data_IF_143441976044
#
_entry.id   IF_143441976044
#
_cell.length_a   1.000
_cell.length_b   1.000
_cell.length_c   1.000
_cell.angle_alpha   90.00
_cell.angle_beta   90.00
_cell.angle_gamma   90.00
#
_symmetry.space_group_name_H-M   'P 1'
#
loop_
_entity.id
_entity.type
_entity.pdbx_description
1 polymer ?
#
# COMPACT_ATOMS: atom_id res chain seq x y z
N UNK A 1 -62.10 15.03 -21.44
CA UNK A 1 -61.05 15.78 -20.90
C UNK A 1 -59.46 15.49 -20.90
N UNK A 2 -58.86 15.54 -21.79
CA UNK A 2 -57.37 16.22 -22.15
C UNK A 2 -56.24 16.02 -21.34
N UNK A 3 -55.46 15.69 -21.76
CA UNK A 3 -54.24 15.80 -21.89
C UNK A 3 -53.13 15.99 -20.76
N UNK A 4 -51.95 16.12 -20.02
CA UNK A 4 -50.53 16.42 -19.39
C UNK A 4 -49.88 15.83 -19.13
N UNK A 5 -48.94 14.84 -19.65
CA UNK A 5 -47.29 14.65 -19.71
C UNK A 5 -46.99 15.48 -18.89
N UNK A 6 -45.60 14.25 -19.51
CA UNK A 6 -44.03 14.26 -18.83
C UNK A 6 -44.02 13.94 -17.24
N UNK A 7 -42.97 13.55 -16.68
CA UNK A 7 -41.38 13.32 -17.69
C UNK A 7 -40.77 11.72 -17.56
N UNK A 8 -40.34 11.37 -18.50
CA UNK A 8 -39.23 10.24 -18.05
C UNK A 8 -38.08 10.61 -17.83
N UNK A 9 -37.30 10.13 -16.48
CA UNK A 9 -36.09 10.34 -15.89
C UNK A 9 -35.71 9.27 -16.35
N UNK A 10 -34.66 9.51 -16.98
CA UNK A 10 -33.69 8.99 -17.41
C UNK A 10 -32.09 9.50 -16.16
N UNK A 11 -31.89 8.48 -15.86
CA UNK A 11 -31.08 7.61 -14.40
C UNK A 11 -29.97 7.65 -15.71
N UNK A 12 -29.17 8.82 -15.66
CA UNK A 12 -27.62 8.92 -16.31
C UNK A 12 -27.01 7.92 -15.11
N UNK A 13 -26.54 6.99 -15.48
CA UNK A 13 -25.44 6.06 -14.85
C UNK A 13 -23.90 7.11 -15.13
N UNK A 14 -23.34 7.73 -13.93
CA UNK A 14 -22.35 8.17 -13.60
C UNK A 14 -21.31 6.97 -13.13
N UNK A 15 -20.43 6.72 -14.47
CA UNK A 15 -19.40 5.73 -14.10
C UNK A 15 -18.38 6.91 -13.42
N UNK A 16 -18.14 7.08 -12.15
CA UNK A 16 -17.27 7.34 -11.71
C UNK A 16 -15.33 6.34 -11.82
N UNK A 17 -15.26 7.80 -12.97
CA UNK A 17 -13.60 7.48 -13.32
C UNK A 17 -12.58 7.98 -12.30
N UNK A 18 -12.62 7.80 -11.08
CA UNK A 18 -11.66 8.21 -10.41
C UNK A 18 -10.75 8.14 -11.08
N UNK A 19 -10.22 9.56 -11.47
CA UNK A 19 -8.85 9.69 -12.01
C UNK A 19 -7.81 9.95 -10.88
N UNK A 20 -6.72 9.39 -10.98
CA UNK A 20 -5.61 9.07 -9.79
C UNK A 20 -5.54 10.33 -8.73
N UNK A 21 -5.87 9.78 -7.68
CA UNK A 21 -5.62 10.93 -6.51
C UNK A 21 -4.47 11.08 -6.56
N UNK A 22 -3.61 12.09 -6.59
CA UNK A 22 -2.45 12.03 -5.86
C UNK A 22 -2.16 12.33 -4.49
N UNK A 23 -1.58 11.48 -4.14
CA UNK A 23 -1.39 11.12 -2.90
C UNK A 23 -1.39 11.98 -1.55
N UNK A 24 -2.48 12.49 -0.85
CA UNK A 24 -2.83 13.97 -0.30
C UNK A 24 -2.37 13.64 0.90
N UNK A 25 -1.04 14.83 0.68
CA UNK A 25 -0.92 16.12 1.68
C UNK A 25 -1.22 15.50 2.86
N UNK A 26 -0.17 15.00 3.95
CA UNK A 26 -1.11 15.11 5.15
C UNK A 26 -1.09 16.46 5.59
N UNK A 27 -2.51 16.70 5.97
CA UNK A 27 -3.18 17.77 6.10
C UNK A 27 -3.17 17.96 7.85
N UNK A 28 -2.23 18.96 8.28
CA UNK A 28 -2.62 19.76 9.54
C UNK A 28 -2.10 18.86 10.69
N UNK A 29 -0.50 18.76 11.47
CA UNK A 29 -0.66 18.94 12.33
C UNK A 29 -0.12 20.41 12.99
N UNK A 30 -0.82 21.18 14.18
CA UNK A 30 -0.98 22.68 14.20
C UNK A 30 -0.84 22.29 16.13
N UNK A 31 0.45 21.54 15.87
CA UNK A 31 1.28 21.90 17.44
C UNK A 31 2.44 20.93 17.10
N UNK A 32 3.39 20.92 18.05
CA UNK A 32 4.37 20.14 18.43
C UNK A 32 4.43 18.71 18.15
N UNK A 33 2.61 18.35 18.40
CA UNK A 33 2.74 16.76 18.56
C UNK A 33 2.28 15.75 16.97
N UNK A 34 2.95 15.19 16.54
CA UNK A 34 3.18 14.71 15.37
C UNK A 34 3.16 13.19 15.15
N UNK A 35 3.56 12.42 14.08
CA UNK A 35 3.69 11.24 14.45
C UNK A 35 5.34 11.57 13.21
N UNK A 36 6.26 10.24 13.59
CA UNK A 36 7.22 10.29 12.33
C UNK A 36 7.28 9.47 11.40
N UNK A 37 7.83 10.09 10.06
CA UNK A 37 7.26 9.88 8.70
C UNK A 37 7.39 8.47 8.54
N UNK A 38 7.31 7.12 8.91
CA UNK A 38 7.60 6.01 8.80
C UNK A 38 6.07 5.38 8.28
N UNK A 39 5.03 6.06 8.45
CA UNK A 39 3.55 5.64 8.83
C UNK A 39 3.22 6.55 6.96
N UNK A 40 2.99 5.15 6.21
CA UNK A 40 2.52 5.65 4.86
C UNK A 40 1.37 5.91 4.97
N UNK A 41 0.29 5.28 5.85
CA UNK A 41 -1.10 6.15 5.94
C UNK A 41 -1.60 4.22 5.31
N UNK A 42 -1.22 2.98 4.62
CA UNK A 42 -1.64 1.75 4.57
C UNK A 42 -0.87 0.96 5.35
N UNK A 43 -1.70 -0.01 5.63
CA UNK A 43 -1.54 -1.23 6.81
C UNK A 43 -2.32 -2.27 6.64
N UNK A 44 -1.51 -3.79 6.94
CA UNK A 44 -2.69 -4.65 7.01
C UNK A 44 -3.29 -5.14 7.89
N UNK A 45 -4.88 -5.17 7.68
CA UNK A 45 -5.84 -5.69 9.23
C UNK A 45 -5.48 -6.57 9.99
N UNK A 46 -4.55 -7.57 8.88
CA UNK A 46 -4.05 -9.20 9.61
C UNK A 46 -2.74 -9.21 10.85
N UNK A 47 -1.95 -7.37 10.67
CA UNK A 47 -1.15 -7.30 11.69
C UNK A 47 -1.15 -5.95 12.30
N UNK A 48 -0.09 -6.35 13.07
CA UNK A 48 0.07 -4.91 14.16
C UNK A 48 1.12 -3.88 13.74
N UNK A 49 0.01 -2.72 13.79
CA UNK A 49 0.90 -1.59 13.70
C UNK A 49 1.24 -1.12 14.63
N UNK A 50 2.69 -0.63 13.91
CA UNK A 50 3.56 0.34 15.10
C UNK A 50 3.44 2.01 14.32
N UNK A 51 3.41 3.01 15.04
CA UNK A 51 3.55 4.01 14.62
C UNK A 51 4.33 5.02 16.11
N UNK A 52 5.09 5.74 15.73
CA UNK A 52 5.88 6.29 16.60
C UNK A 52 5.62 7.83 16.25
N UNK A 53 6.03 9.02 17.02
CA UNK A 53 5.96 10.47 17.07
C UNK A 53 6.61 11.16 18.25
N UNK A 54 5.85 12.41 18.32
CA UNK A 54 6.43 13.28 19.56
C UNK A 54 5.63 14.26 19.45
N UNK A 55 6.40 15.04 20.90
CA UNK A 55 5.52 16.57 21.33
C UNK A 55 4.41 16.10 22.33
N UNK A 56 4.59 15.08 22.95
CA UNK A 56 3.50 14.75 23.92
C UNK A 56 4.40 14.47 25.22
N UNK A 57 5.26 15.60 25.83
CA UNK A 57 5.94 15.55 26.96
C UNK A 57 5.36 15.77 28.21
N UNK A 58 5.96 15.44 28.92
CA UNK A 58 5.08 15.57 30.80
C UNK A 58 5.41 16.74 30.53
N UNK A 59 3.98 17.71 31.20
CA UNK A 59 4.35 19.35 31.33
C UNK A 59 4.50 19.57 33.38
N UNK A 60 5.27 20.41 33.41
CA UNK A 60 5.63 20.77 34.96
C UNK A 60 5.53 19.61 36.09
N UNK A 61 6.02 18.19 35.49
CA UNK A 61 6.81 17.15 35.83
C UNK A 61 5.62 16.20 35.96
N UNK A 62 4.17 16.62 35.85
CA UNK A 62 3.02 15.64 35.30
C UNK A 62 3.21 15.16 34.40
N UNK A 63 2.96 13.86 34.41
CA UNK A 63 2.59 12.58 33.43
C UNK A 63 1.79 13.39 32.44
N UNK A 64 1.54 13.10 30.85
CA UNK A 64 0.94 12.90 29.86
C UNK A 64 0.76 11.66 29.37
N UNK A 65 0.01 11.48 28.80
CA UNK A 65 -0.49 10.23 27.86
C UNK A 65 -1.10 10.61 26.49
N UNK A 66 -0.59 9.49 25.69
CA UNK A 66 -1.07 9.38 24.25
C UNK A 66 -2.21 8.61 23.67
N UNK A 67 -3.27 8.70 23.48
CA UNK A 67 -4.66 7.96 23.07
C UNK A 67 -4.92 7.76 21.77
N UNK A 68 -4.88 6.45 21.46
CA UNK A 68 -4.57 5.88 19.83
C UNK A 68 -6.44 5.88 19.74
N UNK A 69 -6.85 5.72 18.59
CA UNK A 69 -7.77 5.25 18.03
C UNK A 69 -8.47 5.31 16.36
N UNK A 70 -8.90 3.96 16.43
CA UNK A 70 -9.21 3.53 14.86
C UNK A 70 -10.79 3.42 15.01
N UNK A 71 -11.45 4.18 13.66
CA UNK A 71 -13.12 4.61 13.27
C UNK A 71 -12.62 4.50 11.86
N UNK A 72 -14.61 3.94 11.39
CA UNK A 72 -14.56 4.43 10.25
C UNK A 72 -14.57 5.94 9.05
N UNK A 73 -14.65 6.54 10.13
CA UNK A 73 -14.56 8.13 9.88
C UNK A 73 -13.78 9.28 10.57
N UNK A 74 -13.92 10.48 10.02
CA UNK A 74 -13.45 11.24 11.03
C UNK A 74 -14.83 11.80 12.10
N UNK A 75 -15.76 11.53 11.82
CA UNK A 75 -16.83 12.05 12.56
C UNK A 75 -16.93 11.07 13.63
N UNK A 76 -16.87 10.27 13.32
CA UNK A 76 -16.58 9.01 14.75
C UNK A 76 -15.53 9.05 15.62
N UNK A 77 -14.40 9.95 15.37
CA UNK A 77 -13.39 10.41 16.22
C UNK A 77 -13.61 11.35 17.25
N UNK A 78 -14.82 11.57 17.48
CA UNK A 78 -15.14 12.82 18.38
C UNK A 78 -14.19 13.68 19.19
N UNK A 79 -13.76 15.06 18.97
CA UNK A 79 -12.89 15.84 19.72
C UNK A 79 -12.11 15.36 20.66
N UNK A 80 -10.87 14.56 20.22
CA UNK A 80 -9.88 13.35 21.29
C UNK A 80 -10.47 11.94 21.09
N UNK A 81 -9.41 11.43 20.33
CA UNK A 81 -8.79 10.33 20.83
C UNK A 81 -9.56 8.90 21.52
N UNK A 82 -10.06 9.27 22.81
CA UNK A 82 -10.93 9.07 23.65
C UNK A 82 -12.42 8.79 23.76
N UNK A 83 -12.78 9.27 22.76
CA UNK A 83 -14.38 8.95 22.35
C UNK A 83 -14.58 8.45 21.05
N UNK A 84 -13.85 7.54 20.64
CA UNK A 84 -14.08 7.04 19.42
C UNK A 84 -15.14 5.88 19.80
N UNK A 85 -16.33 5.87 18.63
CA UNK A 85 -16.61 4.83 18.80
C UNK A 85 -16.58 3.47 18.45
N UNK A 86 -15.47 3.20 17.92
CA UNK A 86 -14.37 2.24 17.79
C UNK A 86 -13.38 1.68 19.06
N UNK A 87 -12.48 0.76 18.36
CA UNK A 87 -11.08 0.31 19.46
C UNK A 87 -10.28 1.70 19.90
N UNK A 88 -9.79 1.98 21.12
CA UNK A 88 -8.61 3.20 21.59
C UNK A 88 -7.83 2.35 22.47
N UNK A 89 -6.75 2.87 22.64
CA UNK A 89 -5.96 2.38 23.65
C UNK A 89 -5.39 3.84 23.89
N UNK A 90 -4.06 3.41 24.98
CA UNK A 90 -3.39 4.63 25.72
C UNK A 90 -2.21 4.20 25.93
N UNK A 91 -1.30 4.67 25.58
CA UNK A 91 0.50 4.72 26.02
C UNK A 91 0.80 5.81 26.45
N UNK A 92 2.24 5.28 27.29
CA UNK A 92 2.51 6.71 28.19
C UNK A 92 4.10 7.01 26.90
N UNK A 93 3.80 8.16 27.40
CA UNK A 93 4.92 8.87 26.41
C UNK A 93 6.23 8.72 27.10
N UNK A 94 7.15 8.58 26.03
CA UNK A 94 8.52 8.99 27.37
C UNK A 94 8.72 10.28 27.59
N UNK A 95 9.83 10.62 28.67
CA UNK A 95 9.91 12.13 29.46
C UNK A 95 10.20 12.34 28.52
N UNK A 96 11.02 12.47 27.52
CA UNK A 96 11.19 13.84 25.93
C UNK A 96 10.41 14.00 24.97
N UNK A 97 9.01 13.36 25.43
CA UNK A 97 7.88 13.36 24.63
C UNK A 97 7.75 12.41 23.51
N UNK A 98 8.74 11.96 23.21
CA UNK A 98 8.86 10.60 22.02
C UNK A 98 8.00 9.69 22.57
N UNK A 99 7.18 9.08 21.75
CA UNK A 99 5.71 7.79 22.04
C UNK A 99 5.75 6.65 20.82
N UNK A 100 5.28 5.78 21.26
CA UNK A 100 5.32 4.71 19.80
C UNK A 100 4.35 3.85 20.44
N UNK A 101 3.02 3.87 19.42
CA UNK A 101 2.17 2.75 19.91
C UNK A 101 2.46 1.47 19.39
N UNK A 102 1.67 0.58 19.83
CA UNK A 102 1.54 -0.68 18.97
C UNK A 102 0.29 -1.33 18.86
N UNK A 103 -0.38 -0.99 17.77
CA UNK A 103 -2.03 -1.32 17.41
C UNK A 103 -2.82 -2.46 16.89
N UNK A 104 -3.19 -3.32 17.65
CA UNK A 104 -3.43 -4.39 17.45
C UNK A 104 -4.81 -4.14 16.32
N UNK A 105 -4.67 -4.23 14.68
CA UNK A 105 -4.93 -3.91 14.00
C UNK A 105 -6.81 -4.86 13.78
N UNK A 106 -6.43 -5.86 13.84
CA UNK A 106 -7.13 -7.39 14.32
C UNK A 106 -8.20 -6.73 14.99
N UNK A 107 -8.10 -6.27 15.96
CA UNK A 107 -9.11 -6.43 16.82
C UNK A 107 -9.57 -5.35 16.43
N UNK A 108 -8.57 -4.04 16.18
CA UNK A 108 -9.35 -2.37 16.72
C UNK A 108 -10.11 -2.40 15.10
N UNK A 109 -10.00 -2.98 13.95
CA UNK A 109 -10.61 -3.14 12.46
C UNK A 109 -12.06 -3.53 12.89
N UNK A 110 -11.94 -4.53 13.56
CA UNK A 110 -13.19 -5.66 14.00
C UNK A 110 -14.05 -4.85 14.30
N UNK A 111 -13.35 -4.21 15.88
CA UNK A 111 -14.40 -3.22 16.63
C UNK A 111 -15.00 -1.81 15.76
N UNK A 112 -14.21 -1.44 14.55
CA UNK A 112 -14.56 -0.39 14.06
C UNK A 112 -15.65 -0.73 13.09
N UNK A 113 -15.67 -1.94 12.55
CA UNK A 113 -16.46 -2.64 11.88
C UNK A 113 -16.12 -2.12 10.53
N UNK A 114 -14.60 -2.44 10.22
CA UNK A 114 -14.10 -1.84 9.11
C UNK A 114 -13.32 -3.72 8.54
N UNK A 115 -13.29 -3.20 7.43
CA UNK A 115 -13.15 -4.62 6.71
C UNK A 115 -12.02 -4.37 5.75
N UNK A 116 -11.11 -5.75 5.32
CA UNK A 116 -9.81 -5.18 4.21
C UNK A 116 -10.43 -4.96 3.02
N UNK A 117 -9.34 -4.03 2.20
CA UNK A 117 -9.72 -2.96 1.15
C UNK A 117 -10.49 -2.02 1.58
N UNK A 118 -10.52 -1.72 3.00
CA UNK A 118 -11.28 -0.30 3.23
C UNK A 118 -10.94 1.10 3.77
N UNK A 119 -11.00 1.99 3.63
CA UNK A 119 -10.49 3.09 4.30
C UNK A 119 -11.30 3.54 5.58
N UNK A 120 -10.52 4.25 6.60
CA UNK A 120 -10.65 3.79 7.81
C UNK A 120 -9.79 5.65 8.48
N UNK A 121 -9.80 5.99 9.71
CA UNK A 121 -9.07 7.00 10.17
C UNK A 121 -8.68 6.43 11.35
N UNK A 122 -7.27 7.11 11.53
CA UNK A 122 -6.35 6.69 12.92
C UNK A 122 -6.02 8.19 13.72
N UNK A 123 -6.91 8.05 14.66
CA UNK A 123 -6.90 9.25 15.08
C UNK A 123 -5.16 8.99 16.84
N UNK A 124 -5.23 10.60 17.05
CA UNK A 124 -3.96 10.26 18.25
C UNK A 124 -4.50 11.79 18.88
N UNK A 125 -4.31 11.91 20.56
CA UNK A 125 -4.88 12.75 20.76
C UNK A 125 -3.42 12.73 22.10
N UNK A 126 -3.12 13.67 22.40
CA UNK A 126 -2.05 13.84 23.88
C UNK A 126 -3.07 14.42 24.84
N UNK A 127 -3.03 14.11 25.79
CA UNK A 127 -3.81 14.35 27.34
C UNK A 127 -2.93 14.68 28.34
N UNK A 128 -3.10 15.69 28.99
CA UNK A 128 -2.51 16.27 30.28
C UNK A 128 -2.88 14.89 31.50
N UNK A 129 -2.09 15.58 32.38
CA UNK A 129 -2.80 14.88 33.78
C UNK A 129 -3.88 15.56 34.42
N UNK A 130 -4.77 16.82 33.75
CA UNK A 130 -6.02 16.38 34.02
C UNK A 130 -7.42 15.86 32.74
N UNK A 131 -6.68 15.02 32.51
CA UNK A 131 -7.56 14.42 31.39
C UNK A 131 -7.66 15.30 30.14
N UNK A 132 -7.71 16.26 29.61
CA UNK A 132 -7.70 17.10 28.84
C UNK A 132 -6.78 16.87 27.37
N UNK A 133 -7.12 16.90 26.37
CA UNK A 133 -6.56 16.67 25.32
C UNK A 133 -5.77 18.00 25.17
N UNK A 134 -4.55 18.37 24.87
CA UNK A 134 -3.73 19.18 24.70
C UNK A 134 -3.43 19.57 23.06
N UNK A 135 -3.30 18.44 22.68
CA UNK A 135 -3.02 18.11 21.28
C UNK A 135 -3.82 17.11 21.00
N UNK A 136 -3.85 17.24 19.25
CA UNK A 136 -4.28 16.21 18.74
C UNK A 136 -4.60 16.04 17.05
N UNK A 137 -4.38 14.87 16.25
CA UNK A 137 -4.14 15.07 14.53
C UNK A 137 -4.95 13.57 13.99
N UNK A 138 -5.45 13.73 12.97
CA UNK A 138 -5.77 12.46 12.79
C UNK A 138 -5.35 12.46 10.81
N UNK A 139 -4.57 10.64 10.74
CA UNK A 139 -3.88 9.93 9.67
C UNK A 139 -5.01 9.09 8.94
N UNK A 140 -4.77 9.30 7.55
CA UNK A 140 -5.76 7.72 7.06
C UNK A 140 -5.10 6.67 7.20
N UNK A 141 -5.97 5.99 6.70
CA UNK A 141 -5.71 4.20 7.46
C UNK A 141 -6.48 3.57 5.92
N UNK A 142 -5.78 2.84 5.26
CA UNK A 142 -5.99 2.13 3.95
C UNK A 142 -5.68 0.90 4.32
N UNK A 143 -6.57 -0.06 5.13
CA UNK A 143 -6.69 -1.46 5.42
C UNK A 143 -6.24 -2.47 4.15
N UNK A 144 -5.45 -2.93 4.03
CA UNK A 144 -5.20 -3.48 2.71
C UNK A 144 -4.01 -4.92 2.88
N UNK A 145 -4.84 -6.20 2.69
CA UNK A 145 -3.76 -6.89 3.03
C UNK A 145 -3.07 -8.02 2.30
N UNK A 146 -3.60 -7.48 0.92
CA UNK A 146 -2.97 -7.68 -0.25
C UNK A 146 -1.10 -7.95 -0.35
N UNK A 147 -1.07 -8.89 -0.88
CA UNK A 147 0.22 -9.47 -0.83
C UNK A 147 0.87 -10.51 -2.02
N UNK A 148 1.42 -8.95 -2.80
CA UNK A 148 1.44 -9.42 -4.39
C UNK A 148 2.14 -11.05 -4.43
N UNK A 149 1.79 -11.89 -5.20
CA UNK A 149 2.28 -13.02 -5.67
C UNK A 149 2.00 -13.40 -7.02
N UNK A 150 3.02 -14.35 -7.49
CA UNK A 150 3.02 -15.11 -8.87
C UNK A 150 4.25 -15.35 -9.55
N UNK A 151 3.97 -15.46 -10.52
CA UNK A 151 5.35 -16.00 -11.45
C UNK A 151 5.49 -15.74 -12.85
N UNK A 152 6.50 -15.39 -13.49
CA UNK A 152 6.14 -15.45 -15.03
C UNK A 152 7.49 -16.33 -15.71
N UNK A 153 7.14 -17.00 -16.70
CA UNK A 153 7.55 -17.74 -17.96
C UNK A 153 8.13 -17.30 -19.13
N UNK A 154 9.65 -17.26 -19.79
CA UNK A 154 10.14 -16.72 -20.52
C UNK A 154 10.20 -17.78 -21.56
N UNK A 155 9.51 -17.72 -22.82
CA UNK A 155 9.36 -18.62 -24.25
C UNK A 155 10.19 -18.16 -24.79
N UNK A 156 10.90 -18.53 -25.47
CA UNK A 156 11.59 -18.28 -27.08
C UNK A 156 10.46 -19.16 -28.10
N UNK A 157 10.50 -18.39 -29.38
CA UNK A 157 9.64 -19.67 -30.67
C UNK A 157 11.17 -19.89 -31.27
N UNK A 158 11.01 -20.55 -32.24
CA UNK A 158 12.22 -20.92 -33.29
C UNK A 158 12.50 -19.37 -33.94
N UNK A 159 11.86 -18.64 -34.64
CA UNK A 159 12.33 -17.80 -34.89
C UNK A 159 13.22 -16.66 -33.91
N UNK A 160 13.64 -16.99 -33.12
CA UNK A 160 14.00 -16.59 -31.95
C UNK A 160 13.17 -14.92 -30.90
N UNK A 161 11.94 -14.76 -31.39
CA UNK A 161 11.05 -14.14 -30.65
C UNK A 161 10.94 -14.13 -29.21
N UNK A 162 11.34 -13.67 -27.93
CA UNK A 162 10.75 -14.21 -27.11
C UNK A 162 9.88 -13.64 -26.33
N UNK A 163 8.98 -14.01 -25.32
CA UNK A 163 7.76 -13.84 -24.77
C UNK A 163 7.43 -13.96 -23.23
N UNK A 164 7.19 -13.07 -22.27
CA UNK A 164 6.78 -13.33 -21.15
C UNK A 164 5.33 -13.87 -20.77
N UNK A 165 5.28 -15.00 -20.37
CA UNK A 165 3.91 -15.36 -19.71
C UNK A 165 4.24 -15.11 -18.31
N UNK A 166 2.71 -14.63 -17.91
CA UNK A 166 2.74 -14.33 -15.89
C UNK A 166 1.57 -14.39 -15.88
N UNK A 167 1.78 -15.10 -14.31
CA UNK A 167 0.59 -15.19 -13.55
C UNK A 167 0.78 -14.48 -12.34
N UNK A 168 -0.20 -13.55 -12.09
CA UNK A 168 0.17 -12.29 -10.67
C UNK A 168 -1.15 -12.90 -10.10
N UNK A 169 -1.37 -12.42 -8.75
CA UNK A 169 -2.51 -12.43 -7.43
C UNK A 169 -2.15 -11.43 -5.92
N UNK A 170 -2.89 -11.06 -5.44
CA UNK A 170 -2.71 -10.35 -4.34
C UNK A 170 -2.76 -8.84 -5.05
N UNK A 171 -3.58 -8.53 -5.25
CA UNK A 171 -4.16 -7.28 -5.69
C UNK A 171 -5.51 -6.72 -5.40
N UNK A 172 -5.81 -5.54 -5.21
CA UNK A 172 -6.98 -5.45 -5.24
C UNK A 172 -7.91 -5.20 -6.65
N UNK A 173 -9.38 -6.10 -6.68
CA UNK A 173 -9.74 -6.58 -7.93
C UNK A 173 -10.18 -4.90 -8.08
N UNK A 174 -10.28 -5.04 -9.99
CA UNK A 174 -10.16 -3.45 -10.50
C UNK A 174 -8.52 -2.70 -10.47
N UNK A 175 -7.91 -2.88 -9.99
CA UNK A 175 -7.16 -2.01 -9.80
C UNK A 175 -5.88 -2.35 -11.35
N UNK A 176 -4.88 -1.45 -11.40
CA UNK A 176 -4.10 -1.33 -11.90
C UNK A 176 -2.62 -1.78 -11.72
N UNK A 177 -2.13 -3.24 -12.50
CA UNK A 177 -0.78 -3.64 -12.04
C UNK A 177 -0.04 -3.49 -12.77
N UNK A 178 1.09 -2.84 -12.34
CA UNK A 178 2.57 -2.99 -13.39
C UNK A 178 3.10 -3.31 -13.19
N UNK A 179 3.97 -4.24 -14.27
CA UNK A 179 4.30 -5.24 -14.60
C UNK A 179 6.34 -4.58 -15.35
N UNK A 180 7.18 -4.89 -14.15
CA UNK A 180 8.55 -4.34 -14.63
C UNK A 180 10.24 -4.75 -14.10
N UNK A 181 10.21 -3.86 -14.41
CA UNK A 181 12.06 -4.35 -13.92
C UNK A 181 12.70 -3.39 -13.47
N UNK A 182 13.68 -3.07 -12.29
CA UNK A 182 14.49 -3.02 -11.74
C UNK A 182 16.13 -3.40 -11.47
N UNK A 183 16.66 -2.05 -11.54
CA UNK A 183 18.65 -2.47 -11.98
C UNK A 183 18.77 -3.54 -10.52
N UNK A 184 19.37 -4.63 -10.50
CA UNK A 184 19.64 -5.47 -9.90
C UNK A 184 20.28 -5.04 -8.51
N UNK A 185 21.32 -4.35 -8.60
CA UNK A 185 21.72 -4.22 -8.05
C UNK A 185 21.53 -2.67 -7.46
N UNK A 186 20.77 -1.98 -7.48
CA UNK A 186 20.23 -0.54 -6.80
C UNK A 186 18.81 -0.75 -6.15
N UNK A 187 18.41 -2.04 -6.13
CA UNK A 187 17.28 -2.18 -5.45
C UNK A 187 17.35 -3.30 -4.10
N UNK A 188 17.40 -3.30 -3.05
CA UNK A 188 16.98 -4.28 -2.15
C UNK A 188 15.66 -5.06 -2.19
N UNK A 189 15.35 -6.07 -1.40
CA UNK A 189 13.79 -6.91 -1.38
C UNK A 189 12.68 -6.39 -0.32
N UNK A 190 13.38 -5.28 0.09
CA UNK A 190 12.82 -4.42 1.13
C UNK A 190 11.83 -2.96 0.42
N UNK A 191 12.35 -2.84 -1.10
CA UNK A 191 11.93 -1.43 -1.29
C UNK A 191 11.32 -1.70 -2.69
N UNK A 192 9.96 -1.06 -2.84
CA UNK A 192 9.45 -1.39 -4.02
C UNK A 192 10.05 -0.91 -5.27
N UNK A 193 9.86 -2.03 -6.27
CA UNK A 193 10.26 -1.23 -7.15
C UNK A 193 9.96 0.29 -8.30
N UNK A 194 8.92 0.71 -7.33
CA UNK A 194 8.41 2.37 -7.85
C UNK A 194 9.96 3.34 -8.24
N UNK A 195 10.10 4.14 -8.88
CA UNK A 195 10.47 4.99 -8.87
C UNK A 195 11.26 5.67 -9.92
N UNK A 196 12.68 6.17 -10.06
CA UNK A 196 12.85 6.51 -12.03
C UNK A 196 13.94 5.45 -12.60
N UNK A 197 14.44 4.51 -11.35
CA UNK A 197 14.50 3.23 -12.77
C UNK A 197 13.70 2.35 -13.05
N UNK A 198 12.40 2.37 -12.56
CA UNK A 198 11.30 1.34 -12.96
C UNK A 198 10.92 1.07 -14.32
N UNK A 199 11.30 0.13 -15.33
CA UNK A 199 11.10 0.16 -16.46
C UNK A 199 10.03 -1.13 -16.62
N UNK A 200 8.67 -0.25 -16.81
CA UNK A 200 7.30 -1.11 -16.90
C UNK A 200 7.73 -1.28 -18.65
N UNK A 201 7.60 -2.98 -18.29
CA UNK A 201 7.13 -3.75 -19.76
C UNK A 201 6.07 -3.74 -20.34
N UNK A 202 4.86 -3.81 -18.91
CA UNK A 202 3.58 -3.74 -19.14
C UNK A 202 2.69 -3.55 -18.10
N UNK A 203 0.99 -3.29 -18.32
CA UNK A 203 0.20 -3.09 -17.45
C UNK A 203 -1.13 -4.30 -17.52
N UNK A 204 -1.41 -4.50 -16.24
CA UNK A 204 -2.14 -5.27 -15.92
C UNK A 204 -3.33 -4.80 -15.92
N UNK A 205 -5.02 -5.01 -15.63
CA UNK A 205 -5.91 -4.92 -14.77
C UNK A 205 -6.19 -6.36 -13.83
N UNK A 206 -6.34 -5.76 -12.57
CA UNK A 206 -6.93 -7.10 -11.75
C UNK A 206 -8.19 -7.52 -11.69
N UNK A 207 -8.07 -9.15 -11.79
CA UNK A 207 -10.27 -9.34 -12.27
C UNK A 207 -10.49 -9.14 -10.82
N UNK A 208 -11.70 -10.11 -10.90
CA UNK A 208 -12.75 -10.07 -9.89
C UNK A 208 -11.77 -10.48 -8.47
N UNK A 209 -11.00 -11.44 -8.63
CA UNK A 209 -10.04 -12.70 -7.64
C UNK A 209 -8.97 -11.71 -7.06
N UNK A 210 -8.34 -10.28 -7.87
CA UNK A 210 -7.41 -10.23 -7.33
C UNK A 210 -6.07 -10.33 -8.41
N UNK A 211 -6.46 -11.08 -9.67
CA UNK A 211 -5.19 -11.76 -9.85
C UNK A 211 -4.91 -11.22 -11.83
N UNK A 212 -3.80 -11.36 -12.46
CA UNK A 212 -3.92 -11.02 -13.58
C UNK A 212 -3.04 -11.95 -14.18
N UNK A 213 -3.57 -12.51 -15.56
CA UNK A 213 -2.39 -13.30 -15.93
C UNK A 213 -2.63 -12.66 -17.49
N UNK A 214 -1.49 -12.55 -18.07
CA UNK A 214 -0.93 -12.24 -19.88
C UNK A 214 0.14 -12.84 -19.76
N UNK A 215 0.06 -12.38 -21.69
CA UNK A 215 1.14 -12.55 -22.42
C UNK A 215 1.54 -11.37 -23.69
N UNK A 216 3.01 -11.70 -22.96
CA UNK A 216 3.75 -10.26 -23.55
C UNK A 216 5.29 -10.21 -24.57
N UNK A 217 5.36 -9.80 -25.69
CA UNK A 217 6.48 -9.71 -26.05
C UNK A 217 7.58 -8.65 -25.24
N UNK A 218 8.79 -9.72 -25.16
CA UNK A 218 9.72 -8.77 -24.18
C UNK A 218 10.28 -7.57 -24.94
N UNK A 219 10.38 -6.75 -24.54
CA UNK A 219 11.04 -5.10 -24.80
C UNK A 219 12.09 -5.04 -25.58
N UNK A 220 12.37 -5.06 -26.90
CA UNK A 220 13.42 -4.88 -27.85
C UNK A 220 14.63 -4.17 -27.01
N UNK A 221 14.49 -2.94 -26.24
CA UNK A 221 15.31 -1.29 -25.93
C UNK A 221 15.49 -1.70 -24.74
N UNK A 222 15.21 -2.90 -23.67
CA UNK A 222 15.65 -2.91 -22.57
C UNK A 222 17.67 -3.14 -22.49
N UNK A 223 18.05 -2.51 -21.83
CA UNK A 223 19.93 -2.27 -21.60
C UNK A 223 20.09 -3.94 -21.65
N UNK A 224 21.43 -4.27 -21.88
CA UNK A 224 22.59 -4.98 -21.43
C UNK A 224 22.46 -4.89 -19.71
N UNK A 225 22.04 -5.77 -19.17
CA UNK A 225 22.31 -5.43 -17.73
C UNK A 225 21.42 -6.79 -17.22
N UNK A 226 21.80 -7.10 -15.53
CA UNK A 226 20.92 -7.56 -14.26
C UNK A 226 19.72 -7.02 -14.03
N UNK A 227 18.46 -7.48 -13.84
CA UNK A 227 17.64 -6.75 -13.59
C UNK A 227 15.97 -8.05 -12.34
N UNK A 228 16.31 -6.98 -11.38
CA UNK A 228 14.75 -7.83 -10.51
C UNK A 228 13.62 -7.46 -11.36
N UNK A 229 13.09 -8.22 -11.22
CA UNK A 229 11.26 -8.39 -12.15
C UNK A 229 10.41 -8.29 -10.83
N UNK A 230 9.35 -7.43 -10.80
CA UNK A 230 8.86 -6.95 -10.10
C UNK A 230 7.09 -6.47 -10.49
N UNK A 231 5.86 -6.53 -9.51
CA UNK A 231 5.06 -5.73 -9.79
C UNK A 231 4.33 -4.75 -8.64
N UNK A 232 3.91 -3.71 -9.00
CA UNK A 232 3.22 -2.79 -8.21
C UNK A 232 1.53 -2.77 -8.20
N UNK A 233 0.83 -2.45 -7.40
CA UNK A 233 -0.54 -1.80 -7.32
C UNK A 233 -0.49 -0.39 -7.24
N UNK A 234 -1.47 0.18 -8.38
CA UNK A 234 -1.44 1.80 -8.16
C UNK A 234 -2.19 2.38 -7.26
N UNK A 235 -2.94 1.58 -6.62
CA UNK A 235 -3.98 1.94 -5.38
C UNK A 235 -3.74 2.08 -4.22
N UNK A 236 -3.06 1.26 -3.61
CA UNK A 236 -1.73 0.73 -2.54
C UNK A 236 -0.89 1.56 -2.42
N UNK A 237 -0.24 0.71 -3.74
CA UNK A 237 1.67 0.77 -3.41
C UNK A 237 2.17 -0.70 -3.31
N UNK A 238 1.32 -1.35 -2.99
CA UNK A 238 1.73 -2.91 -2.49
C UNK A 238 2.68 -3.17 -4.22
N UNK A 239 3.68 -4.30 -3.84
CA UNK A 239 4.67 -4.68 -4.42
C UNK A 239 5.21 -5.92 -4.42
N UNK A 240 6.01 -6.71 -5.00
CA UNK A 240 6.06 -8.15 -5.10
C UNK A 240 7.57 -8.28 -6.52
N UNK A 241 8.51 -9.14 -6.08
CA UNK A 241 9.46 -9.34 -6.99
C UNK A 241 9.25 -11.02 -7.11
N UNK A 242 10.37 -11.23 -8.02
CA UNK A 242 10.45 -12.63 -9.12
C UNK A 242 11.72 -12.57 -9.38
N UNK A 243 11.69 -13.86 -9.79
CA UNK A 243 13.56 -14.60 -10.31
C UNK A 243 13.90 -13.07 -10.99
N UNK A 244 15.12 -12.71 -11.24
CA UNK A 244 15.85 -12.17 -11.98
C UNK A 244 15.89 -12.44 -13.44
N UNK A 245 15.83 -11.05 -13.94
CA UNK A 245 16.49 -11.35 -15.64
C UNK A 245 17.81 -10.68 -15.77
N UNK A 246 18.34 -11.41 -16.87
CA UNK A 246 19.32 -11.00 -17.49
C UNK A 246 18.80 -10.82 -18.62
N UNK A 247 19.49 -9.77 -19.65
CA UNK A 247 19.48 -8.80 -20.82
C UNK A 247 20.87 -8.95 -21.15
N UNK A 248 21.29 -9.96 -22.32
CA UNK A 248 22.67 -9.65 -23.02
C UNK A 248 22.81 -10.18 -24.35
N UNK A 249 23.41 -9.02 -25.35
CA UNK A 249 23.13 -8.98 -26.30
C UNK A 249 21.54 -9.07 -27.28
N UNK A 250 20.85 -8.16 -26.47
CA UNK A 250 19.35 -8.37 -26.81
C UNK A 250 18.44 -9.76 -26.63
N UNK A 251 19.19 -10.70 -25.93
CA UNK A 251 18.67 -12.17 -25.17
C UNK A 251 18.18 -11.57 -24.24
N UNK A 252 17.48 -12.37 -23.09
CA UNK A 252 16.56 -12.27 -21.90
C UNK A 252 16.62 -14.20 -21.51
N UNK A 253 17.23 -13.95 -20.29
CA UNK A 253 17.46 -15.30 -19.93
C UNK A 253 16.94 -15.30 -18.44
N UNK A 254 16.01 -16.04 -17.42
CA UNK A 254 15.72 -15.82 -16.34
C UNK A 254 17.22 -16.30 -15.56
N UNK A 255 17.10 -16.16 -14.41
CA UNK A 255 18.60 -16.21 -13.32
C UNK A 255 18.13 -16.33 -12.14
N UNK A 256 18.81 -17.18 -11.37
CA UNK A 256 18.46 -17.00 -9.68
C UNK A 256 19.56 -15.91 -9.03
N UNK A 257 18.81 -15.31 -7.97
CA UNK A 257 19.30 -14.55 -7.11
C UNK A 257 21.15 -14.81 -7.10
N UNK A 258 21.54 -15.59 -7.07
CA UNK A 258 23.03 -16.53 -6.66
C UNK A 258 23.79 -16.22 -8.18
N UNK A 259 23.44 -15.49 -9.20
CA UNK A 259 23.62 -15.34 -10.69
C UNK A 259 23.25 -16.57 -11.81
N UNK A 260 23.13 -18.01 -10.69
CA UNK A 260 23.22 -18.88 -11.65
C UNK A 260 22.05 -18.71 -13.25
N UNK A 261 22.34 -18.59 -14.26
CA UNK A 261 21.49 -18.74 -15.20
C UNK A 261 20.68 -20.24 -15.53
N UNK A 262 19.33 -20.13 -15.18
CA UNK A 262 18.21 -21.29 -15.83
C UNK A 262 18.23 -21.46 -17.56
N UNK A 263 17.89 -19.92 -18.32
CA UNK A 263 17.92 -20.01 -19.57
C UNK A 263 16.42 -19.63 -19.86
N UNK A 264 15.51 -20.52 -20.63
CA UNK A 264 14.20 -20.32 -20.56
C UNK A 264 13.22 -21.23 -19.49
N UNK A 265 12.35 -21.00 -18.83
CA UNK A 265 12.12 -21.33 -17.72
C UNK A 265 10.91 -20.89 -16.96
N UNK A 266 10.59 -21.37 -15.84
CA UNK A 266 9.50 -20.26 -14.91
C UNK A 266 10.70 -20.15 -13.62
N UNK A 267 9.69 -18.80 -13.51
CA UNK A 267 10.00 -18.06 -12.20
C UNK A 267 8.77 -18.41 -11.49
N UNK A 268 8.98 -18.63 -10.00
CA UNK A 268 8.11 -18.24 -8.55
C UNK A 268 9.03 -17.06 -8.06
N UNK A 269 7.77 -16.27 -7.11
CA UNK A 269 7.85 -14.93 -6.38
C UNK A 269 8.88 -15.91 -4.97
N UNK A 270 10.10 -15.17 -5.11
CA UNK A 270 10.22 -14.93 -3.77
C UNK A 270 9.70 -13.63 -2.83
N UNK A 271 9.04 -14.26 -1.74
CA UNK A 271 8.06 -13.29 -1.12
C UNK A 271 9.34 -12.86 0.38
N UNK A 272 10.00 -11.92 0.47
CA UNK A 272 10.41 -11.12 1.36
C UNK A 272 9.47 -10.50 2.73
N UNK A 273 9.28 -11.30 3.89
CA UNK A 273 8.49 -10.53 4.59
C UNK A 273 9.84 -9.85 5.07
N UNK A 274 9.24 -8.65 5.26
CA UNK A 274 9.62 -7.51 6.12
C UNK A 274 8.69 -7.46 7.46
#
# INVERSE_FOLDING_TARGET
MRLGRSAATLGATAALVAAGAAVSTPAFANGDFTYTSDYTGVASPDETLTISGTGCASTDGNPTSVVWSVAADQESLSSGASQATGAFGSIIPNDDGTWTAAIDLPTATEAAGLSDQQRGVLGFACYNYDNKVVDSFNVSLALDSTKPDGSYTLTTTADGTQTIETTITGFTPEETIRFGVVPADSHGTGTSPTGDDFTELTTFTADADGGATGSFPVPADLPDGRYRVGVVGDSHGEYGYFQNLLVKDGTYSITSEDGSTTGTGSSDSSSSTD
#
